data_IF_931167378781
#
_entry.id   IF_931167378781
#
_cell.length_a   1.000
_cell.length_b   1.000
_cell.length_c   1.000
_cell.angle_alpha   90.00
_cell.angle_beta   90.00
_cell.angle_gamma   90.00
#
_symmetry.space_group_name_H-M   'P 1'
#
loop_
_entity.id
_entity.type
_entity.pdbx_description
1 polymer ?
#
# COMPACT_ATOMS: atom_id res chain seq x y z
N UNK A 1 -7.75 22.17 2.86
CA UNK A 1 -7.65 21.32 1.23
C UNK A 1 -8.68 21.11 0.30
N UNK A 2 -8.89 21.17 -1.01
CA UNK A 2 -10.17 21.27 -1.65
C UNK A 2 -10.34 19.32 -1.98
N UNK A 3 -11.25 19.11 -2.09
CA UNK A 3 -11.38 17.79 -2.92
C UNK A 3 -13.18 17.70 -3.78
N UNK A 4 -12.65 17.08 -4.95
CA UNK A 4 -13.06 16.63 -5.36
C UNK A 4 -13.70 15.58 -5.83
N UNK A 5 -14.86 15.22 -6.52
CA UNK A 5 -15.55 13.38 -6.48
C UNK A 5 -16.11 13.78 -8.17
N UNK A 6 -15.54 12.67 -9.18
CA UNK A 6 -15.60 12.07 -10.57
C UNK A 6 -16.43 10.97 -10.46
N UNK A 7 -17.44 10.08 -10.64
CA UNK A 7 -17.71 9.45 -11.29
C UNK A 7 -17.29 8.79 -12.70
N UNK A 8 -16.30 7.94 -12.70
CA UNK A 8 -16.14 7.77 -14.66
C UNK A 8 -16.56 6.58 -14.80
N UNK A 9 -17.03 6.51 -15.83
CA UNK A 9 -17.82 5.44 -16.55
C UNK A 9 -16.89 4.29 -17.31
N UNK A 10 -16.87 3.28 -16.44
CA UNK A 10 -16.10 2.00 -17.46
C UNK A 10 -16.51 1.15 -18.47
N UNK A 11 -18.00 1.60 -18.56
CA UNK A 11 -18.83 1.21 -19.90
C UNK A 11 -18.22 1.66 -21.25
N UNK A 12 -17.71 2.81 -21.07
CA UNK A 12 -16.89 4.00 -21.84
C UNK A 12 -15.68 3.92 -22.13
N UNK A 13 -15.35 3.33 -21.49
CA UNK A 13 -13.47 2.91 -21.64
C UNK A 13 -13.25 1.82 -20.38
N UNK A 14 -12.95 0.48 -20.51
CA UNK A 14 -12.53 -0.41 -19.90
C UNK A 14 -11.39 -0.08 -19.31
N UNK A 15 -10.52 0.33 -19.23
CA UNK A 15 -9.24 0.69 -19.13
C UNK A 15 -8.70 2.08 -18.69
N UNK A 16 -9.84 3.14 -18.08
CA UNK A 16 -9.30 4.59 -17.91
C UNK A 16 -8.46 4.52 -17.03
N UNK A 17 -8.13 4.04 -16.09
CA UNK A 17 -7.52 4.18 -15.32
C UNK A 17 -5.35 3.49 -15.42
N UNK A 18 -5.88 2.13 -15.97
CA UNK A 18 -4.61 1.75 -16.90
C UNK A 18 -3.75 2.59 -17.88
N UNK A 19 -4.79 3.46 -18.90
CA UNK A 19 -4.08 4.46 -19.83
C UNK A 19 -3.58 5.44 -18.68
N UNK A 20 -4.35 6.36 -17.73
CA UNK A 20 -3.44 7.21 -17.20
C UNK A 20 -2.41 6.89 -16.67
N UNK A 21 -2.28 5.64 -15.88
CA UNK A 21 -1.71 5.09 -15.06
C UNK A 21 -0.24 4.74 -15.72
N UNK A 22 -0.44 4.54 -17.57
CA UNK A 22 1.06 4.53 -18.16
C UNK A 22 1.34 5.69 -18.88
N UNK A 23 0.76 6.69 -18.80
CA UNK A 23 1.57 8.49 -19.35
C UNK A 23 1.90 8.45 -17.86
N UNK A 24 1.21 8.59 -16.89
CA UNK A 24 2.20 9.29 -15.81
C UNK A 24 3.31 7.97 -15.20
N UNK A 25 3.37 6.86 -15.49
CA UNK A 25 4.77 6.14 -15.46
C UNK A 25 5.71 6.83 -16.48
N UNK A 26 5.45 7.25 -17.88
CA UNK A 26 6.21 7.84 -18.68
C UNK A 26 6.67 8.97 -18.51
N UNK A 27 5.41 10.09 -18.49
CA UNK A 27 6.21 11.13 -18.25
C UNK A 27 5.60 12.18 -17.15
N UNK A 28 5.59 11.43 -15.83
CA UNK A 28 5.61 11.85 -14.23
C UNK A 28 4.26 12.82 -14.33
N UNK A 29 3.34 12.99 -15.28
CA UNK A 29 2.43 13.06 -14.96
C UNK A 29 1.23 13.05 -16.44
N UNK A 30 -0.44 13.24 -15.79
CA UNK A 30 -0.84 12.75 -16.71
C UNK A 30 -2.28 13.37 -16.37
N UNK A 31 -3.14 14.11 -17.72
CA UNK A 31 -4.43 14.81 -17.52
C UNK A 31 -5.30 14.12 -17.87
N UNK A 32 -6.25 14.06 -16.45
CA UNK A 32 -7.42 13.80 -16.77
C UNK A 32 -8.76 14.35 -17.05
N UNK A 33 -9.21 14.19 -18.06
CA UNK A 33 -10.44 15.12 -18.94
C UNK A 33 -11.92 14.85 -17.99
N UNK A 34 -12.44 16.43 -18.19
CA UNK A 34 -13.47 16.34 -17.47
C UNK A 34 -14.52 16.29 -18.84
N UNK A 35 -15.10 15.30 -19.01
CA UNK A 35 -15.75 15.31 -20.88
C UNK A 35 -17.42 16.00 -20.64
N UNK A 36 -17.53 16.95 -21.32
CA UNK A 36 -18.57 17.36 -21.43
C UNK A 36 -19.97 16.66 -21.44
N UNK A 37 -20.41 17.36 -20.86
CA UNK A 37 -22.47 16.58 -20.50
C UNK A 37 -22.94 17.98 -21.01
N UNK A 38 -23.98 17.64 -21.81
CA UNK A 38 -25.10 17.89 -22.19
C UNK A 38 -26.02 18.50 -20.99
N UNK A 39 -26.23 18.07 -20.16
CA UNK A 39 -26.53 17.92 -18.74
C UNK A 39 -26.28 18.64 -17.50
N UNK A 40 -24.93 19.13 -17.70
CA UNK A 40 -23.75 19.49 -16.96
C UNK A 40 -23.40 21.25 -17.26
N UNK A 41 -23.79 21.45 -18.67
CA UNK A 41 -23.92 22.94 -19.05
C UNK A 41 -24.05 23.82 -18.19
N UNK A 42 -25.44 23.53 -17.56
CA UNK A 42 -26.63 24.97 -16.89
C UNK A 42 -26.21 25.39 -15.59
N UNK A 43 -25.43 24.58 -15.00
CA UNK A 43 -24.88 24.87 -13.81
C UNK A 43 -23.67 25.96 -13.58
N UNK A 44 -23.13 26.60 -13.96
CA UNK A 44 -22.22 27.46 -13.21
C UNK A 44 -21.92 27.70 -12.10
N UNK A 45 -21.33 26.46 -11.63
CA UNK A 45 -20.31 26.64 -9.93
C UNK A 45 -19.64 27.33 -9.64
N UNK A 46 -19.81 28.54 -9.95
CA UNK A 46 -18.32 29.62 -9.01
C UNK A 46 -17.93 29.39 -7.86
N UNK A 47 -18.02 28.05 -7.22
CA UNK A 47 -17.42 27.45 -6.31
C UNK A 47 -16.24 26.25 -7.11
N UNK A 48 -16.50 25.80 -8.17
CA UNK A 48 -15.70 25.11 -9.07
C UNK A 48 -14.56 25.71 -9.67
N UNK A 49 -14.53 27.16 -10.11
CA UNK A 49 -13.69 27.79 -11.02
C UNK A 49 -12.61 28.13 -9.62
N UNK A 50 -13.39 29.01 -8.54
CA UNK A 50 -12.41 29.30 -7.22
C UNK A 50 -11.90 27.92 -6.64
N UNK A 51 -11.88 26.73 -7.00
CA UNK A 51 -10.96 25.49 -6.50
C UNK A 51 -9.95 25.16 -7.67
N UNK A 52 -10.13 25.58 -9.00
CA UNK A 52 -9.47 25.19 -10.08
C UNK A 52 -8.56 26.68 -10.32
N UNK A 53 -8.86 27.89 -9.44
CA UNK A 53 -7.86 28.88 -9.86
C UNK A 53 -6.50 28.63 -8.19
N UNK A 54 -7.10 28.18 -7.35
CA UNK A 54 -6.54 27.50 -6.38
C UNK A 54 -6.02 26.95 -5.90
N UNK A 55 -5.84 25.75 -7.59
CA UNK A 55 -4.80 24.53 -7.05
C UNK A 55 -3.27 25.02 -7.99
N UNK A 56 -2.78 24.62 -7.06
CA UNK A 56 -1.55 24.68 -7.70
C UNK A 56 -0.59 23.10 -6.74
N UNK A 57 1.35 23.13 -7.03
CA UNK A 57 1.76 22.15 -6.80
C UNK A 57 2.17 21.86 -4.99
N UNK A 58 1.97 23.50 -4.38
CA UNK A 58 2.07 23.49 -2.96
C UNK A 58 0.45 23.59 -2.19
N UNK A 59 -0.22 23.41 -2.97
CA UNK A 59 -1.78 23.66 -2.56
C UNK A 59 -2.62 22.30 -3.94
N UNK A 60 -2.31 21.51 -3.40
CA UNK A 60 -2.95 20.67 -4.32
C UNK A 60 -4.37 19.94 -4.13
N UNK A 61 -5.16 19.77 -5.14
CA UNK A 61 -6.59 19.78 -5.28
C UNK A 61 -6.35 18.01 -4.80
N UNK A 62 -7.25 17.62 -4.35
CA UNK A 62 -7.42 15.69 -4.26
C UNK A 62 -9.17 15.40 -5.00
N UNK A 63 -8.42 14.95 -6.53
CA UNK A 63 -9.44 14.43 -6.77
C UNK A 63 -10.04 12.50 -6.85
N UNK A 64 -10.86 12.33 -6.44
CA UNK A 64 -11.31 11.25 -6.14
C UNK A 64 -11.77 10.73 -7.59
N UNK A 65 -11.97 9.52 -7.73
CA UNK A 65 -11.57 8.99 -9.18
C UNK A 65 -12.48 7.60 -8.68
N UNK A 66 -14.42 7.50 -8.55
CA UNK A 66 -15.03 6.12 -8.43
C UNK A 66 -15.27 5.52 -9.62
N UNK A 67 -16.05 4.02 -10.02
CA UNK A 67 -17.15 3.89 -10.30
C UNK A 67 -17.68 3.21 -9.87
N UNK A 68 -18.30 1.81 -9.86
CA UNK A 68 -19.01 1.31 -9.57
C UNK A 68 -18.48 0.31 -7.85
N UNK A 69 -17.34 0.18 -8.05
CA UNK A 69 -16.51 -0.61 -7.56
C UNK A 69 -15.04 -0.55 -7.38
N UNK A 70 -14.58 0.52 -7.62
CA UNK A 70 -13.21 0.93 -7.55
C UNK A 70 -13.45 2.39 -7.04
N UNK A 71 -12.06 2.97 -6.37
CA UNK A 71 -11.88 4.44 -5.83
C UNK A 71 -10.58 4.64 -5.79
N UNK A 72 -10.12 5.58 -6.16
CA UNK A 72 -8.90 6.11 -6.05
C UNK A 72 -8.84 7.82 -6.17
N UNK A 73 -7.66 7.82 -5.32
CA UNK A 73 -7.14 9.45 -5.11
C UNK A 73 -6.35 9.91 -6.24
N UNK A 74 -6.50 10.82 -6.50
CA UNK A 74 -5.72 11.37 -7.87
C UNK A 74 -4.97 13.29 -6.98
N UNK A 75 -3.40 13.19 -7.11
CA UNK A 75 -3.17 14.19 -6.81
C UNK A 75 -2.90 15.78 -7.91
N UNK A 76 -4.19 16.55 -8.00
CA UNK A 76 -3.81 17.28 -9.02
C UNK A 76 -3.11 18.69 -9.20
N UNK A 77 -2.19 18.71 -9.77
CA UNK A 77 -1.45 19.86 -9.39
C UNK A 77 -2.18 21.27 -10.09
N UNK A 78 -2.40 21.36 -11.26
CA UNK A 78 -3.05 22.22 -11.90
C UNK A 78 -4.09 21.87 -13.03
N UNK A 79 -5.18 22.97 -12.93
CA UNK A 79 -6.23 22.62 -13.71
C UNK A 79 -6.21 23.37 -15.18
N UNK A 80 -6.82 22.89 -16.18
CA UNK A 80 -6.08 24.25 -17.27
C UNK A 80 -6.70 23.39 -18.68
N UNK A 81 -7.17 24.43 -19.43
CA UNK A 81 -8.04 23.91 -20.81
C UNK A 81 -6.55 23.69 -22.05
N UNK A 82 -5.85 24.32 -21.40
CA UNK A 82 -4.36 24.26 -22.63
C UNK A 82 -3.57 23.36 -22.04
N UNK A 83 -3.06 22.33 -22.54
CA UNK A 83 -2.33 21.16 -21.75
C UNK A 83 -1.76 20.84 -23.26
N UNK A 84 -0.24 20.08 -22.87
CA UNK A 84 0.03 19.55 -23.76
C UNK A 84 -0.46 17.74 -24.10
N UNK A 85 -0.55 18.23 -25.43
CA UNK A 85 -1.33 16.80 -25.67
C UNK A 85 -0.66 15.15 -25.39
N UNK A 86 0.63 14.61 -24.87
CA UNK A 86 1.28 14.20 -24.82
C UNK A 86 1.44 13.68 -23.30
N UNK A 87 0.61 14.27 -22.55
CA UNK A 87 0.21 14.26 -21.36
C UNK A 87 -1.49 13.48 -21.46
N UNK A 88 -2.16 13.28 -22.66
CA UNK A 88 -3.79 12.94 -22.80
C UNK A 88 -3.56 11.35 -23.29
N UNK A 89 -4.26 11.05 -22.79
CA UNK A 89 -4.26 9.02 -22.83
C UNK A 89 -5.43 8.97 -24.06
N UNK A 90 -4.67 8.19 -24.86
CA UNK A 90 -5.12 7.63 -26.32
C UNK A 90 -6.53 8.25 -26.80
N UNK A 91 -7.32 7.64 -25.63
CA UNK A 91 -8.65 7.24 -26.26
C UNK A 91 -9.47 8.52 -25.89
N UNK A 92 -9.07 9.49 -25.54
CA UNK A 92 -9.73 10.85 -25.83
C UNK A 92 -9.71 11.77 -27.41
N UNK A 93 -8.88 11.08 -27.75
CA UNK A 93 -8.83 11.53 -29.41
C UNK A 93 -9.49 10.14 -30.14
N UNK A 94 -9.27 9.01 -30.13
CA UNK A 94 -9.76 7.90 -30.44
C UNK A 94 -11.54 8.01 -31.07
N UNK A 95 -11.77 8.26 -29.20
CA UNK A 95 -13.36 8.38 -29.42
C UNK A 95 -13.51 9.95 -29.57
N UNK A 96 -13.13 11.17 -30.31
CA UNK A 96 -13.77 12.14 -30.04
C UNK A 96 -14.03 12.57 -28.43
N UNK A 97 -13.19 13.11 -27.49
CA UNK A 97 -14.35 13.22 -26.71
C UNK A 97 -13.83 14.88 -26.16
N UNK A 98 -15.49 15.20 -26.26
CA UNK A 98 -15.74 16.92 -25.99
C UNK A 98 -15.03 17.13 -24.28
N UNK A 99 -13.50 17.58 -24.07
CA UNK A 99 -13.18 17.86 -22.96
C UNK A 99 -13.20 19.18 -22.28
N UNK A 100 -13.76 19.74 -20.87
CA UNK A 100 -14.18 21.27 -20.86
C UNK A 100 -12.58 21.51 -20.25
N UNK A 101 -12.41 20.64 -19.40
CA UNK A 101 -11.49 21.10 -18.51
C UNK A 101 -10.38 19.74 -18.04
N UNK A 102 -9.39 19.93 -17.93
CA UNK A 102 -8.16 18.62 -17.85
C UNK A 102 -7.33 19.07 -16.30
N UNK A 103 -7.42 18.15 -15.63
CA UNK A 103 -6.95 17.95 -14.36
C UNK A 103 -5.46 17.23 -14.31
N UNK A 104 -4.28 18.35 -14.60
CA UNK A 104 -3.00 17.81 -14.80
C UNK A 104 -2.67 16.89 -13.44
N UNK A 105 -2.58 15.38 -13.38
CA UNK A 105 -2.38 14.68 -12.37
C UNK A 105 -1.17 14.45 -12.06
N UNK A 106 -0.09 14.46 -11.29
CA UNK A 106 1.37 14.22 -10.36
C UNK A 106 1.48 12.81 -10.23
N UNK A 107 0.33 11.93 -9.21
CA UNK A 107 0.58 11.48 -8.73
C UNK A 107 -1.17 10.87 -8.47
N UNK A 108 -1.46 9.18 -8.03
CA UNK A 108 -2.65 8.11 -8.23
C UNK A 108 -2.22 7.37 -7.80
N UNK A 109 -2.90 7.21 -6.06
CA UNK A 109 -3.35 6.26 -5.06
C UNK A 109 -4.66 5.38 -5.46
N UNK A 110 -4.55 3.97 -5.15
CA UNK A 110 -5.65 3.23 -5.27
C UNK A 110 -6.06 3.17 -3.54
N UNK A 111 -7.20 3.48 -3.52
CA UNK A 111 -7.69 3.81 -2.19
C UNK A 111 -8.98 2.68 -1.48
N UNK A 112 -9.21 2.13 -2.70
CA UNK A 112 -10.35 0.79 -2.66
C UNK A 112 -9.77 -0.44 -2.37
N UNK A 113 -10.05 -0.69 -1.50
CA UNK A 113 -10.10 -2.45 -1.42
C UNK A 113 -11.42 -3.02 -1.33
N UNK A 114 -12.27 -3.53 -2.32
CA UNK A 114 -13.08 -3.39 -2.50
C UNK A 114 -14.38 -3.66 -1.55
N UNK A 115 -13.71 -3.71 -0.09
CA UNK A 115 -15.14 -4.08 1.07
C UNK A 115 -14.39 -2.53 1.41
N UNK A 116 -13.78 -1.38 1.37
CA UNK A 116 -13.42 -0.55 2.00
C UNK A 116 -13.93 0.99 0.95
N UNK A 117 -14.65 0.75 -0.08
CA UNK A 117 -15.01 1.80 -1.02
C UNK A 117 -16.22 2.95 -0.25
N UNK A 118 -17.40 1.85 0.44
CA UNK A 118 -18.37 2.16 1.00
C UNK A 118 -18.17 3.08 2.08
N UNK A 119 -17.28 2.61 2.64
CA UNK A 119 -16.54 2.93 4.18
C UNK A 119 -15.69 3.90 4.33
N UNK A 120 -14.99 4.71 2.86
CA UNK A 120 -14.35 5.86 2.13
C UNK A 120 -15.06 6.80 2.02
N UNK A 121 -16.27 6.39 0.69
CA UNK A 121 -17.49 7.35 0.70
C UNK A 121 -18.28 7.80 1.74
N UNK A 122 -18.22 7.11 3.21
CA UNK A 122 -18.81 7.44 4.16
C UNK A 122 -18.35 8.59 4.77
N UNK A 123 -17.32 8.70 4.89
CA UNK A 123 -16.42 9.76 4.71
C UNK A 123 -16.67 11.39 4.36
N UNK A 124 -17.18 11.59 3.17
CA UNK A 124 -17.62 12.46 2.17
C UNK A 124 -18.98 13.10 2.85
N UNK A 125 -18.43 14.60 2.28
CA UNK A 125 -20.09 15.00 2.71
C UNK A 125 -20.30 16.03 1.62
N UNK A 126 -21.41 15.57 0.98
CA UNK A 126 -21.55 16.38 -0.11
C UNK A 126 -22.44 17.97 0.20
N UNK A 127 -22.25 19.19 -0.60
CA UNK A 127 -23.23 20.15 -0.53
C UNK A 127 -24.21 20.45 -0.35
N UNK A 128 -25.00 20.80 0.59
CA UNK A 128 -26.20 21.09 0.89
C UNK A 128 -26.64 19.35 1.87
N UNK A 129 -25.79 18.78 2.48
CA UNK A 129 -25.57 17.37 2.81
C UNK A 129 -26.47 16.23 2.21
N UNK A 130 -26.53 16.20 0.91
CA UNK A 130 -26.85 15.66 0.09
C UNK A 130 -26.04 14.22 -0.78
N UNK A 131 -26.05 13.32 0.94
CA UNK A 131 -25.38 11.95 0.87
C UNK A 131 -25.38 11.46 -0.89
N UNK A 132 -26.45 10.90 -1.08
CA UNK A 132 -26.90 10.28 -2.49
C UNK A 132 -26.16 10.38 -3.33
N UNK A 133 -25.97 11.79 -3.75
CA UNK A 133 -24.98 12.45 -4.60
C UNK A 133 -24.10 11.46 -4.64
N UNK A 134 -23.16 10.98 -3.15
CA UNK A 134 -21.51 10.46 -3.50
C UNK A 134 -21.96 9.06 -3.88
N UNK A 135 -22.86 8.49 -3.72
CA UNK A 135 -23.18 6.89 -4.02
C UNK A 135 -23.88 6.73 -5.58
N UNK A 136 -24.76 7.80 -5.92
CA UNK A 136 -24.99 7.84 -7.39
C UNK A 136 -24.59 8.67 -8.31
N UNK A 137 -25.39 8.55 -9.68
CA UNK A 137 -25.22 9.19 -10.65
C UNK A 137 -25.42 10.79 -10.84
N UNK A 138 -24.13 11.49 -10.46
CA UNK A 138 -24.99 12.89 -9.91
C UNK A 138 -24.84 13.95 -11.63
N UNK A 139 -26.01 14.54 -11.15
CA UNK A 139 -26.22 15.94 -12.01
C UNK A 139 -24.78 16.74 -12.06
N UNK A 140 -24.19 16.56 -11.01
CA UNK A 140 -22.85 18.01 -10.93
C UNK A 140 -21.72 17.17 -11.09
N UNK A 141 -21.12 17.37 -11.89
CA UNK A 141 -19.29 16.46 -11.94
C UNK A 141 -18.45 17.65 -12.84
N UNK A 142 -17.60 17.59 -11.88
CA UNK A 142 -17.50 17.57 -10.42
C UNK A 142 -17.62 17.92 -9.28
N UNK A 143 -18.33 16.77 -8.33
CA UNK A 143 -19.00 17.19 -7.22
C UNK A 143 -18.24 17.57 -6.12
N UNK A 144 -17.94 18.94 -5.19
CA UNK A 144 -17.25 19.59 -4.72
C UNK A 144 -17.54 18.69 -2.96
N UNK A 145 -16.54 17.89 -2.78
CA UNK A 145 -16.85 17.40 -1.24
C UNK A 145 -15.81 17.78 -0.22
N UNK A 146 -16.37 17.41 0.96
CA UNK A 146 -15.78 17.67 2.39
C UNK A 146 -15.53 16.24 2.53
N UNK A 147 -14.31 16.37 3.74
CA UNK A 147 -13.92 15.14 4.44
C UNK A 147 -14.44 15.26 5.97
N UNK A 148 -15.53 14.49 6.54
CA UNK A 148 -15.57 14.47 8.03
C UNK A 148 -14.51 14.39 8.66
N UNK A 149 -13.81 13.42 8.17
CA UNK A 149 -12.01 13.37 8.61
C UNK A 149 -11.32 13.91 7.82
N UNK A 150 -10.33 15.49 8.12
CA UNK A 150 -9.96 15.25 7.12
C UNK A 150 -7.92 14.65 6.60
N UNK A 151 -8.00 14.30 5.54
CA UNK A 151 -6.58 13.61 5.46
C UNK A 151 -6.52 13.70 3.90
N UNK A 152 -4.55 13.81 4.49
CA UNK A 152 -4.12 14.29 3.22
C UNK A 152 -3.23 12.28 3.00
N UNK A 153 -4.03 11.78 1.40
CA UNK A 153 -3.31 11.32 0.68
C UNK A 153 -2.62 11.40 0.35
N UNK A 154 -1.64 12.08 0.18
CA UNK A 154 -0.09 12.43 -0.39
C UNK A 154 0.60 13.26 0.36
N UNK A 155 1.34 12.30 0.77
CA UNK A 155 2.51 12.40 1.94
C UNK A 155 3.67 12.22 1.37
N UNK A 156 4.66 12.77 1.87
CA UNK A 156 6.03 13.04 1.54
C UNK A 156 6.16 13.01 -0.02
N UNK A 157 7.21 12.45 -0.64
CA UNK A 157 7.69 12.55 -2.23
C UNK A 157 7.32 10.87 -2.77
N UNK A 158 6.93 10.04 -2.13
CA UNK A 158 6.74 9.02 -2.32
C UNK A 158 5.50 8.75 -3.69
N UNK A 159 5.86 8.19 -4.97
CA UNK A 159 5.12 7.57 -5.86
C UNK A 159 3.48 7.00 -5.74
N UNK A 160 2.91 6.84 -5.09
CA UNK A 160 1.54 6.34 -4.82
C UNK A 160 1.25 5.32 -6.51
N UNK A 161 1.45 6.25 -7.36
CA UNK A 161 0.97 5.13 -8.75
C UNK A 161 1.31 4.11 -8.99
N UNK A 162 2.83 3.88 -8.79
CA UNK A 162 3.35 2.66 -8.57
C UNK A 162 3.24 1.19 -8.05
N UNK A 163 2.00 1.41 -7.07
CA UNK A 163 1.04 0.78 -6.52
C UNK A 163 -0.20 0.86 -6.84
N UNK A 164 -0.51 2.01 -7.28
CA UNK A 164 -2.38 1.95 -7.79
C UNK A 164 -2.89 1.13 -8.46
N UNK A 165 -2.10 0.33 -9.37
CA UNK A 165 -2.53 -0.81 -10.36
C UNK A 165 -2.77 -2.16 -9.63
N UNK A 166 -3.49 -3.01 -9.72
CA UNK A 166 -3.65 -4.13 -8.91
C UNK A 166 -4.65 -4.91 -10.24
N UNK A 167 -3.88 -6.07 -10.07
CA UNK A 167 -4.86 -6.98 -11.12
C UNK A 167 -6.00 -7.73 -10.04
N UNK A 168 -7.14 -7.41 -10.94
CA UNK A 168 -8.39 -8.81 -10.32
C UNK A 168 -7.85 -9.91 -9.22
N UNK A 169 -6.64 -10.44 -9.90
CA UNK A 169 -6.34 -11.63 -9.45
C UNK A 169 -5.93 -11.11 -7.97
N UNK A 170 -5.04 -10.16 -7.63
CA UNK A 170 -4.20 -10.01 -6.85
C UNK A 170 -5.19 -8.78 -5.46
N UNK A 171 -6.16 -8.62 -6.44
CA UNK A 171 -7.64 -7.84 -5.03
C UNK A 171 -8.30 -8.92 -4.36
N UNK A 172 -8.58 -10.28 -5.18
CA UNK A 172 -9.28 -11.34 -4.91
C UNK A 172 -8.29 -12.55 -3.77
N UNK A 173 -6.57 -11.60 -4.04
CA UNK A 173 -5.81 -13.13 -3.18
C UNK A 173 -5.87 -12.10 -1.97
N UNK A 174 -6.01 -10.81 -1.71
CA UNK A 174 -6.02 -9.92 -0.74
C UNK A 174 -7.25 -10.15 0.28
N UNK A 175 -8.23 -10.11 -0.55
CA UNK A 175 -9.59 -10.20 0.44
C UNK A 175 -9.43 -11.62 0.83
N UNK A 176 -9.12 -12.96 0.37
CA UNK A 176 -9.01 -14.05 0.86
C UNK A 176 -7.78 -13.65 2.35
N UNK A 177 -6.54 -13.26 1.73
CA UNK A 177 -5.52 -13.29 2.76
C UNK A 177 -6.40 -12.76 4.21
N UNK A 178 -6.75 -11.60 3.90
CA UNK A 178 -8.30 -10.48 4.77
C UNK A 178 -8.73 -11.70 5.54
N UNK A 179 -9.68 -12.25 4.98
CA UNK A 179 -10.86 -12.66 5.18
C UNK A 179 -10.68 -14.05 5.86
N UNK A 180 -9.35 -14.95 5.62
CA UNK A 180 -10.16 -16.41 5.92
C UNK A 180 -8.62 -16.60 6.53
N UNK A 181 -6.97 -15.92 6.16
CA UNK A 181 -5.99 -16.67 6.59
C UNK A 181 -5.72 -15.74 7.77
N UNK A 182 -5.47 -14.23 7.78
CA UNK A 182 -5.22 -13.38 8.80
C UNK A 182 -6.43 -12.91 9.78
N UNK A 183 -7.42 -12.55 9.54
CA UNK A 183 -8.90 -11.66 9.44
C UNK A 183 -8.35 -10.77 9.55
N UNK A 184 -9.27 -9.61 9.66
CA UNK A 184 -8.97 -7.94 9.97
C UNK A 184 -8.47 -7.60 10.55
N UNK A 185 -8.85 -7.89 11.91
CA UNK A 185 -7.56 -7.42 13.11
C UNK A 185 -6.05 -7.51 12.46
N UNK A 186 -5.51 -8.70 12.37
CA UNK A 186 -4.33 -9.08 11.96
C UNK A 186 -3.34 -8.81 10.64
N UNK A 187 -4.35 -8.86 9.58
CA UNK A 187 -3.99 -8.23 8.16
C UNK A 187 -3.77 -6.72 7.95
N UNK A 188 -4.64 -6.25 8.92
CA UNK A 188 -4.03 -4.39 8.91
C UNK A 188 -2.77 -3.76 10.09
N UNK A 189 -2.52 -4.78 11.09
CA UNK A 189 -1.25 -4.94 11.77
C UNK A 189 -0.14 -5.49 11.08
N UNK A 190 -0.45 -5.91 9.96
CA UNK A 190 0.99 -6.37 8.98
C UNK A 190 1.17 -4.89 8.27
N UNK A 191 2.91 -4.81 8.35
CA UNK A 191 2.89 -3.65 7.05
C UNK A 191 2.78 -3.72 5.63
N UNK A 192 2.24 -2.78 4.63
CA UNK A 192 1.72 -2.77 3.86
C UNK A 192 2.68 -3.25 2.72
N UNK A 193 4.41 -3.37 2.66
CA UNK A 193 4.87 -4.05 1.74
C UNK A 193 4.84 -5.78 2.39
N UNK A 194 5.15 -6.07 3.23
CA UNK A 194 4.90 -7.33 3.53
C UNK A 194 3.85 -7.97 3.12
N UNK A 195 2.72 -7.27 3.17
CA UNK A 195 1.22 -7.85 2.25
C UNK A 195 1.57 -7.68 1.20
N UNK A 196 2.23 -6.73 0.37
CA UNK A 196 2.08 -6.92 -0.89
C UNK A 196 3.50 -8.02 -1.39
N UNK A 197 4.43 -7.87 -0.62
CA UNK A 197 5.57 -9.37 -1.12
C UNK A 197 4.13 -11.11 -0.54
N UNK A 198 3.82 -10.78 0.15
CA UNK A 198 3.17 -12.47 0.23
C UNK A 198 1.93 -12.55 -0.59
N UNK A 199 1.37 -11.39 -1.61
CA UNK A 199 0.27 -11.89 -2.08
C UNK A 199 0.95 -11.70 -3.28
N UNK A 200 1.89 -11.38 -3.60
CA UNK A 200 2.88 -11.13 -4.87
C UNK A 200 3.56 -13.07 -5.10
N UNK A 201 3.96 -13.79 -3.73
CA UNK A 201 4.59 -14.64 -3.85
C UNK A 201 3.43 -15.85 -3.76
N UNK A 202 2.73 -15.49 -3.15
CA UNK A 202 1.25 -16.21 -3.88
C UNK A 202 0.78 -16.63 -5.34
N UNK A 203 0.96 -15.49 -5.93
CA UNK A 203 0.30 -15.41 -7.07
C UNK A 203 1.29 -15.62 -8.00
N UNK A 204 2.69 -15.74 -7.75
CA UNK A 204 3.50 -16.44 -8.64
C UNK A 204 3.51 -17.93 -8.35
N UNK A 205 3.51 -18.01 -7.07
CA UNK A 205 3.32 -19.45 -7.02
C UNK A 205 2.48 -20.69 -7.39
N UNK A 206 1.02 -19.83 -7.72
CA UNK A 206 -0.64 -20.70 -7.91
C UNK A 206 0.05 -20.56 -9.99
N UNK A 207 0.60 -19.42 -10.30
CA UNK A 207 0.78 -19.26 -11.53
C UNK A 207 1.91 -20.67 -12.22
N UNK A 208 2.98 -20.83 -11.30
CA UNK A 208 4.52 -22.00 -11.27
C UNK A 208 3.81 -23.22 -10.69
N UNK A 209 2.94 -22.96 -9.84
CA UNK A 209 2.74 -25.02 -8.98
C UNK A 209 3.10 -26.06 -10.21
N UNK A 210 2.41 -25.53 -11.16
CA UNK A 210 2.15 -26.79 -12.33
C UNK A 210 3.90 -27.30 -12.93
N UNK A 211 4.57 -26.17 -13.31
CA UNK A 211 5.43 -25.78 -13.80
C UNK A 211 7.12 -26.73 -12.84
N UNK A 212 7.54 -27.97 -13.31
CA UNK A 212 8.25 -28.97 -12.80
C UNK A 212 9.36 -28.34 -12.99
N UNK A 213 9.76 -27.39 -13.64
CA UNK A 213 11.18 -26.52 -14.08
C UNK A 213 10.96 -25.50 -13.43
N UNK A 214 10.19 -24.78 -12.59
CA UNK A 214 10.14 -23.60 -12.16
C UNK A 214 11.16 -23.36 -11.48
N UNK A 215 12.01 -22.58 -11.38
CA UNK A 215 12.74 -21.69 -9.99
C UNK A 215 12.41 -21.24 -9.19
N UNK A 216 11.38 -21.56 -7.87
CA UNK A 216 11.01 -20.60 -7.07
C UNK A 216 11.33 -19.90 -6.06
N UNK A 217 12.93 -19.70 -6.40
CA UNK A 217 13.74 -18.66 -5.71
C UNK A 217 13.07 -17.17 -5.31
N UNK A 218 12.97 -16.98 -6.29
CA UNK A 218 11.75 -15.41 -6.24
C UNK A 218 11.05 -15.11 -5.33
N UNK A 219 10.34 -16.55 -4.98
CA UNK A 219 9.03 -17.13 -4.20
C UNK A 219 9.57 -16.86 -2.74
N UNK A 220 10.45 -17.39 -2.41
CA UNK A 220 11.16 -17.86 -1.39
C UNK A 220 11.68 -16.44 -0.95
N UNK A 221 12.38 -15.55 -1.73
CA UNK A 221 12.93 -14.38 -1.24
C UNK A 221 11.98 -13.01 -0.92
N UNK A 222 10.98 -13.36 -1.83
CA UNK A 222 9.30 -12.27 -1.48
C UNK A 222 8.60 -13.18 0.17
N UNK A 223 8.96 -14.12 0.55
CA UNK A 223 8.44 -14.16 2.01
C UNK A 223 9.41 -14.62 2.96
N UNK A 224 10.84 -14.59 2.46
CA UNK A 224 11.81 -13.53 3.63
C UNK A 224 11.97 -12.37 3.52
N UNK A 225 11.67 -11.61 2.45
CA UNK A 225 11.43 -10.22 2.98
C UNK A 225 10.37 -9.82 4.06
N UNK A 226 9.20 -10.61 3.85
CA UNK A 226 8.39 -10.14 4.76
C UNK A 226 8.61 -10.79 6.30
N UNK A 227 9.28 -11.39 6.10
CA UNK A 227 9.54 -12.05 7.90
C UNK A 227 10.17 -11.75 8.01
N UNK A 228 11.79 -11.44 7.41
CA UNK A 228 13.02 -10.27 7.84
C UNK A 228 12.13 -8.88 8.51
N UNK A 229 10.97 -8.64 7.66
CA UNK A 229 10.71 -6.80 7.74
C UNK A 229 9.35 -7.24 9.24
N UNK A 230 8.57 -7.99 9.46
CA UNK A 230 7.89 -8.01 10.60
C UNK A 230 8.90 -8.21 11.75
N UNK A 231 9.66 -9.17 11.74
CA UNK A 231 11.16 -9.41 12.36
C UNK A 231 11.10 -8.77 13.57
N UNK A 232 11.71 -7.81 12.43
CA UNK A 232 12.53 -6.12 12.65
C UNK A 232 11.36 -5.04 13.63
N UNK A 233 9.95 -4.68 12.76
CA UNK A 233 9.64 -4.25 13.31
C UNK A 233 8.70 -4.68 14.72
N UNK A 234 8.50 -5.95 15.15
CA UNK A 234 8.19 -6.81 16.21
C UNK A 234 9.74 -6.23 17.58
N UNK A 235 10.72 -6.59 16.80
CA UNK A 235 11.90 -6.03 17.49
C UNK A 235 11.79 -5.05 18.16
N UNK A 236 11.86 -4.01 17.11
CA UNK A 236 11.27 -2.66 17.64
C UNK A 236 10.69 -2.21 18.52
N UNK A 237 9.29 -2.39 18.22
CA UNK A 237 8.20 -2.35 19.98
C UNK A 237 8.62 -2.91 21.08
N UNK A 238 9.60 -4.85 20.88
CA UNK A 238 9.94 -5.04 22.22
C UNK A 238 11.13 -4.20 22.74
N UNK A 239 12.49 -4.03 21.76
CA UNK A 239 13.15 -2.87 22.16
C UNK A 239 13.40 -1.83 23.02
N UNK A 240 11.70 -0.42 22.05
CA UNK A 240 11.27 0.26 22.56
C UNK A 240 11.09 0.45 24.18
N UNK A 241 10.09 -0.32 23.97
CA UNK A 241 9.53 -0.60 25.47
C UNK A 241 10.54 -1.16 26.38
N UNK A 242 11.54 -2.04 26.16
CA UNK A 242 12.40 -2.00 27.09
C UNK A 242 12.88 -0.69 27.49
N UNK A 243 13.41 0.15 26.38
CA UNK A 243 14.32 1.34 26.54
C UNK A 243 13.79 2.09 27.43
N UNK A 244 12.09 2.33 27.17
CA UNK A 244 11.37 2.79 28.07
C UNK A 244 11.09 2.52 29.68
N UNK A 245 11.91 1.50 29.80
CA UNK A 245 12.18 0.99 31.36
C UNK A 245 13.60 1.55 32.08
N UNK A 246 14.40 1.44 30.94
CA UNK A 246 16.07 1.58 31.11
C UNK A 246 16.42 2.50 30.09
N UNK A 247 16.51 3.88 30.17
CA UNK A 247 17.55 4.03 29.03
C UNK A 247 18.61 3.94 28.77
N UNK A 248 19.58 3.72 29.67
CA UNK A 248 20.75 2.96 29.47
C UNK A 248 21.02 1.70 28.59
N UNK A 249 19.95 1.48 28.07
CA UNK A 249 19.86 0.42 27.08
C UNK A 249 20.01 0.86 25.76
N UNK A 250 19.87 2.28 25.60
CA UNK A 250 20.29 3.07 24.14
C UNK A 250 21.88 2.58 23.82
N UNK A 251 22.66 2.13 24.98
CA UNK A 251 24.17 2.38 25.01
C UNK A 251 24.50 0.67 24.78
N UNK A 252 23.73 -0.15 24.39
CA UNK A 252 23.86 -1.44 24.75
C UNK A 252 24.59 -1.98 23.26
N UNK A 253 25.49 -2.35 23.15
CA UNK A 253 26.67 -2.78 22.17
C UNK A 253 26.14 -3.78 21.16
N UNK A 254 26.00 -3.81 20.17
CA UNK A 254 25.73 -5.23 19.66
C UNK A 254 26.53 -5.01 18.04
N UNK A 255 26.78 -6.22 17.50
CA UNK A 255 27.41 -6.39 16.19
C UNK A 255 26.97 -6.61 14.79
N UNK A 256 27.42 -5.45 14.14
CA UNK A 256 26.68 -5.69 12.63
C UNK A 256 27.97 -6.05 11.63
N UNK A 257 28.12 -7.03 10.65
CA UNK A 257 28.97 -7.32 9.87
C UNK A 257 30.54 -7.06 10.55
N UNK A 258 31.26 -7.53 11.91
CA UNK A 258 32.20 -7.13 12.57
C UNK A 258 32.17 -5.76 13.48
N UNK A 259 30.91 -4.85 12.75
CA UNK A 259 30.94 -3.26 13.21
C UNK A 259 30.50 -3.79 14.45
N UNK A 260 31.19 -2.82 15.72
CA UNK A 260 29.90 -2.71 17.10
C UNK A 260 29.34 -1.34 16.71
N UNK A 261 28.03 -1.70 16.88
CA UNK A 261 27.24 -0.40 16.51
C UNK A 261 26.60 -0.44 18.60
N UNK A 262 26.11 0.67 19.00
CA UNK A 262 24.66 0.60 19.93
C UNK A 262 23.34 0.97 19.40
N UNK A 263 22.81 0.40 20.47
CA UNK A 263 21.61 -0.29 20.24
C UNK A 263 20.26 1.13 19.48
N UNK A 264 20.91 2.47 19.94
CA UNK A 264 20.33 3.82 19.35
C UNK A 264 19.82 3.66 17.80
N UNK A 265 20.98 2.79 17.26
CA UNK A 265 21.06 2.84 15.34
C UNK A 265 20.21 1.61 15.04
N UNK A 266 19.64 0.71 16.12
CA UNK A 266 19.42 0.08 15.08
C UNK A 266 17.24 -0.12 15.11
N UNK A 267 16.94 1.55 15.86
CA UNK A 267 15.94 2.22 15.33
C UNK A 267 15.70 3.10 14.41
N UNK A 268 16.91 3.33 13.38
CA UNK A 268 16.96 4.35 12.01
C UNK A 268 17.56 3.20 11.40
N UNK A 269 18.78 2.30 11.46
CA UNK A 269 18.57 0.84 10.32
C UNK A 269 18.11 -0.40 10.73
N UNK A 270 17.97 -0.85 9.93
CA UNK A 270 17.38 -2.67 10.12
C UNK A 270 18.71 -3.61 9.74
N UNK A 271 19.39 -4.36 10.88
CA UNK A 271 20.07 -4.84 11.40
C UNK A 271 19.78 -6.02 10.62
N UNK A 272 20.70 -7.06 10.14
CA UNK A 272 20.48 -8.57 9.91
C UNK A 272 19.45 -9.53 11.03
N UNK A 273 19.24 -10.40 10.70
CA UNK A 273 18.25 -11.15 11.81
C UNK A 273 19.17 -11.67 12.88
N UNK A 274 20.16 -12.06 12.90
CA UNK A 274 21.41 -12.62 14.30
C UNK A 274 21.44 -11.40 15.26
N UNK A 275 22.02 -10.03 14.49
CA UNK A 275 21.85 -9.06 15.21
C UNK A 275 20.60 -8.53 15.62
N UNK A 276 19.28 -8.50 15.30
CA UNK A 276 18.26 -9.03 15.97
C UNK A 276 17.78 -9.80 17.09
N UNK A 277 17.91 -11.21 16.34
CA UNK A 277 18.10 -12.10 17.64
C UNK A 277 18.59 -12.25 18.91
N UNK A 278 19.97 -11.92 18.64
CA UNK A 278 20.96 -11.36 19.89
C UNK A 278 20.72 -10.10 20.50
N UNK A 279 19.80 -9.34 20.40
CA UNK A 279 19.53 -8.04 21.63
C UNK A 279 18.61 -8.59 21.71
N UNK A 280 17.17 -9.27 21.38
CA UNK A 280 16.45 -9.65 21.85
C UNK A 280 16.48 -10.77 22.94
N UNK A 281 17.21 -11.60 22.92
CA UNK A 281 18.08 -12.58 24.14
C UNK A 281 18.80 -12.05 24.95
N UNK A 282 19.03 -10.82 24.72
CA UNK A 282 20.19 -9.90 25.69
C UNK A 282 19.50 -9.70 27.19
N UNK A 283 20.19 -10.60 28.34
CA UNK A 283 19.88 -10.31 29.41
C UNK A 283 18.85 -9.20 30.39
N UNK A 284 20.01 -8.18 30.11
CA UNK A 284 19.40 -6.26 30.30
C UNK A 284 18.56 -6.25 29.23
N UNK A 285 17.68 -6.71 28.31
CA UNK A 285 16.75 -6.74 27.65
C UNK A 285 15.62 -7.81 28.32
N UNK A 286 15.67 -8.80 28.34
CA UNK A 286 15.10 -9.93 28.93
C UNK A 286 14.86 -9.28 30.31
N UNK A 287 14.99 -9.19 31.13
CA UNK A 287 14.99 -8.38 32.18
C UNK A 287 13.54 -7.22 32.55
N UNK A 288 13.26 -6.79 31.33
CA UNK A 288 12.00 -5.75 31.67
C UNK A 288 11.23 -6.15 30.61
N UNK A 289 11.27 -7.09 30.08
CA UNK A 289 10.04 -7.89 29.38
C UNK A 289 9.24 -8.90 30.41
N UNK A 290 7.95 -9.09 29.80
CA UNK A 290 6.78 -9.78 30.73
C UNK A 290 7.20 -11.31 30.65
N UNK A 291 7.18 -12.10 31.58
CA UNK A 291 7.70 -13.75 31.35
C UNK A 291 7.03 -14.69 30.22
N UNK A 292 5.52 -14.29 29.58
CA UNK A 292 5.19 -14.71 28.41
C UNK A 292 5.96 -14.24 27.51
N UNK A 293 5.93 -13.19 27.05
CA UNK A 293 7.36 -12.40 26.04
C UNK A 293 8.23 -13.31 26.23
N UNK A 294 9.02 -13.19 27.22
CA UNK A 294 10.32 -13.90 27.14
C UNK A 294 10.48 -15.23 27.23
N UNK A 295 9.55 -15.94 27.62
CA UNK A 295 9.32 -17.61 27.39
C UNK A 295 8.81 -17.71 25.60
N UNK A 296 8.30 -16.65 24.72
CA UNK A 296 7.87 -16.87 23.56
C UNK A 296 9.36 -16.78 23.04
N UNK A 297 9.64 -15.69 23.19
CA UNK A 297 11.32 -15.24 22.88
C UNK A 297 12.47 -16.19 22.74
N UNK A 298 12.72 -17.12 23.86
CA UNK A 298 13.56 -18.42 24.06
C UNK A 298 12.85 -19.83 23.69
N UNK A 299 11.59 -19.35 22.96
CA UNK A 299 11.33 -21.12 22.73
C UNK A 299 10.90 -20.58 21.35
N UNK A 300 9.41 -20.69 20.60
CA UNK A 300 8.75 -20.72 19.87
C UNK A 300 10.03 -19.81 18.72
N UNK A 301 9.61 -18.10 19.11
CA UNK A 301 10.37 -17.28 17.78
C UNK A 301 11.99 -18.45 17.62
N UNK A 302 12.71 -18.25 18.50
CA UNK A 302 14.19 -19.07 18.51
C UNK A 302 14.51 -19.69 17.30
N UNK A 303 13.24 -20.83 17.77
CA UNK A 303 12.86 -21.79 16.78
C UNK A 303 12.69 -22.23 15.28
N UNK A 304 11.80 -20.88 15.71
CA UNK A 304 11.56 -20.44 13.84
C UNK A 304 12.31 -19.53 13.38
N UNK A 305 13.03 -18.91 14.24
CA UNK A 305 14.16 -18.20 13.73
C UNK A 305 15.34 -18.98 12.81
N UNK A 306 15.82 -20.12 13.21
CA UNK A 306 16.84 -20.78 12.91
C UNK A 306 16.26 -21.79 11.68
N UNK A 307 15.15 -22.21 11.60
CA UNK A 307 14.15 -22.97 10.82
C UNK A 307 14.08 -21.81 9.22
N UNK A 308 13.80 -20.93 9.33
CA UNK A 308 14.23 -19.63 8.70
C UNK A 308 15.94 -19.72 7.81
N UNK A 309 16.13 -19.52 8.90
CA UNK A 309 17.94 -19.40 8.32
C UNK A 309 18.30 -20.48 7.32
N UNK A 310 18.15 -21.78 8.05
CA UNK A 310 18.40 -22.99 7.17
C UNK A 310 18.17 -22.84 6.02
N UNK A 311 16.97 -22.85 5.72
CA UNK A 311 15.77 -22.61 4.18
C UNK A 311 16.91 -21.32 3.55
N UNK A 312 16.61 -20.42 4.20
CA UNK A 312 17.18 -19.45 3.08
C UNK A 312 18.41 -19.71 2.56
N UNK A 313 19.46 -20.47 3.13
CA UNK A 313 21.04 -20.59 3.33
C UNK A 313 21.10 -21.45 2.15
N UNK A 314 20.29 -22.60 2.20
CA UNK A 314 20.24 -23.33 1.12
C UNK A 314 19.37 -23.05 -0.04
N UNK A 315 18.39 -22.19 -0.13
CA UNK A 315 17.54 -21.57 -1.27
C UNK A 315 18.78 -20.65 -1.92
N UNK A 316 19.54 -19.49 -1.21
CA UNK A 316 20.34 -18.43 -2.16
C UNK A 316 21.48 -19.26 -2.45
N UNK A 317 22.41 -20.15 -1.53
CA UNK A 317 23.78 -20.55 -2.04
C UNK A 317 24.10 -22.28 -2.18
N UNK A 318 22.79 -23.37 -2.45
CA UNK A 318 22.83 -24.76 -2.88
C UNK A 318 22.18 -24.94 -3.39
N UNK A 319 20.88 -24.66 -3.65
CA UNK A 319 20.28 -25.44 -4.75
C UNK A 319 18.81 -24.49 -4.95
N UNK A 320 18.18 -24.86 -6.33
CA UNK A 320 16.92 -24.44 -6.23
C UNK A 320 15.92 -25.25 -5.74
N UNK A 321 15.21 -24.32 -5.03
CA UNK A 321 14.33 -24.66 -3.74
C UNK A 321 13.15 -25.71 -4.26
N UNK A 322 12.57 -26.91 -4.33
CA UNK A 322 11.55 -27.49 -4.79
C UNK A 322 10.14 -27.05 -4.04
N UNK A 323 9.31 -27.14 -4.77
CA UNK A 323 7.57 -26.78 -4.61
C UNK A 323 7.33 -27.62 -2.78
N UNK A 324 8.04 -28.48 -2.33
CA UNK A 324 7.65 -28.96 -1.24
C UNK A 324 8.13 -27.49 -0.29
N UNK A 325 9.77 -27.42 -0.42
CA UNK A 325 9.55 -26.35 0.37
C UNK A 325 9.53 -25.32 0.59
N UNK A 326 8.95 -24.59 -0.84
CA UNK A 326 7.70 -23.49 -0.96
C UNK A 326 6.43 -23.72 0.61
N UNK A 327 6.23 -24.69 -0.06
CA UNK A 327 4.61 -24.86 0.54
C UNK A 327 4.98 -24.82 2.03
N UNK A 328 6.47 -25.74 2.43
CA UNK A 328 6.65 -25.56 3.85
C UNK A 328 7.12 -24.10 4.80
N UNK A 329 7.61 -23.35 3.90
CA UNK A 329 8.39 -22.23 4.47
C UNK A 329 6.56 -21.42 4.51
N UNK A 330 5.77 -21.38 3.38
CA UNK A 330 4.64 -20.56 3.04
C UNK A 330 3.86 -21.30 4.26
N UNK A 331 3.55 -21.89 4.94
CA UNK A 331 2.77 -22.43 5.75
C UNK A 331 3.64 -22.24 7.00
N UNK A 332 4.53 -22.13 7.63
CA UNK A 332 5.29 -21.64 9.06
C UNK A 332 4.98 -20.20 8.78
N UNK A 333 5.63 -19.61 8.00
CA UNK A 333 5.19 -17.72 7.67
C UNK A 333 3.96 -17.44 7.96
N UNK A 334 2.78 -17.92 7.49
CA UNK A 334 0.85 -18.24 8.04
C UNK A 334 0.94 -18.10 9.17
N UNK A 335 1.50 -19.06 9.49
CA UNK A 335 1.29 -19.43 11.19
C UNK A 335 2.17 -18.79 11.91
N UNK A 336 3.08 -18.17 11.48
CA UNK A 336 4.31 -17.27 12.68
C UNK A 336 3.48 -16.12 12.79
N UNK A 337 2.62 -15.34 11.54
CA UNK A 337 2.34 -14.19 11.24
C UNK A 337 1.26 -14.10 12.35
N UNK A 338 0.50 -14.88 12.86
CA UNK A 338 -0.54 -15.53 13.14
C UNK A 338 -0.61 -15.40 14.75
N UNK A 339 0.73 -16.02 15.34
CA UNK A 339 1.48 -15.67 16.57
C UNK A 339 2.00 -14.85 17.06
N UNK A 340 2.49 -13.85 16.70
CA UNK A 340 3.33 -12.97 16.80
C UNK A 340 1.95 -11.29 17.22
N UNK A 341 1.36 -11.76 16.14
CA UNK A 341 0.01 -10.42 16.03
C UNK A 341 -0.82 -10.78 17.15
N UNK A 342 -0.85 -11.67 17.73
CA UNK A 342 -2.03 -11.89 18.90
C UNK A 342 -1.70 -11.52 20.19
#
# INVERSE_FOLDING_TARGET
>A
MNHLLILYNPYYQRDVIQQHLSVLQEKSQVCFGKIRSKLNDQEKHHSLEAIYQATSEKNFLQLFLTDYANLFAAKVIKVSKDIDEGLIPNYYKEKNLEVKDFFITSDLSREDFSLLRDQFLANFIAPNNHTYAIYRNNYVCPLPVRLKEERSYFLGDEKHYLSAYKSKEYLIMQENFMRFVFGKRLFYLLHPDSINNIIHAELELLQSENDLLNDFTSIIVKYFKTLEYEIYLFAKKVLLKACTKDSSLYDLNYKVQGKSLILEYFFTQKPNLGSIKYLLMHKRVQCHLEESLNRFINSSFQKSLKFFQDIRNEAVHEKAPSLHEVKKLRNEILILSRKEVS
#
